data_IF_057822733626
#
_entry.id   IF_057822733626
#
_cell.length_a   1.000
_cell.length_b   1.000
_cell.length_c   1.000
_cell.angle_alpha   90.00
_cell.angle_beta   90.00
_cell.angle_gamma   90.00
#
_symmetry.space_group_name_H-M   'P 1'
#
loop_
_entity.id
_entity.type
_entity.pdbx_description
1 polymer ?
#
# COMPACT_ATOMS: atom_id res chain seq x y z
N UNK A 1 1.62 24.12 -4.51
CA UNK A 1 1.18 25.11 -4.00
C UNK A 1 -0.05 26.44 -4.20
N UNK A 2 -0.35 25.88 -5.63
CA UNK A 2 -1.23 26.64 -6.38
C UNK A 2 -2.90 26.75 -5.70
N UNK A 3 -3.22 26.50 -5.09
CA UNK A 3 -4.59 25.68 -4.54
C UNK A 3 -4.49 26.85 -3.42
N UNK A 4 -3.38 26.66 -2.34
CA UNK A 4 -3.04 27.62 -1.32
C UNK A 4 -3.02 28.87 -1.72
N UNK A 5 -2.51 29.00 -2.18
CA UNK A 5 -2.14 30.31 -2.88
C UNK A 5 -3.54 31.13 -3.51
N UNK A 6 -4.16 30.54 -4.42
CA UNK A 6 -5.51 30.89 -4.79
C UNK A 6 -6.41 31.18 -4.00
N UNK A 7 -6.44 30.58 -2.92
CA UNK A 7 -7.70 30.44 -1.74
C UNK A 7 -7.02 31.74 -0.86
N UNK A 8 -6.01 31.80 -0.64
CA UNK A 8 -5.53 33.24 0.37
C UNK A 8 -6.29 34.17 -0.52
N UNK A 9 -5.40 34.61 -1.87
CA UNK A 9 -5.99 35.76 -2.75
C UNK A 9 -7.27 35.89 -2.83
N UNK A 10 -8.08 34.92 -2.85
CA UNK A 10 -9.34 34.87 -3.02
C UNK A 10 -10.45 35.47 -1.49
N UNK A 11 -9.19 34.79 -0.36
CA UNK A 11 -10.48 35.34 1.08
C UNK A 11 -9.40 35.88 2.16
N UNK A 12 -8.14 36.52 1.40
CA UNK A 12 -7.61 38.14 1.59
C UNK A 12 -7.26 37.26 3.12
N UNK A 13 -6.52 36.30 3.50
CA UNK A 13 -5.98 35.66 4.24
C UNK A 13 -4.42 34.91 4.26
N UNK A 14 -3.84 35.01 5.15
CA UNK A 14 -2.34 34.91 5.42
C UNK A 14 -2.20 33.09 5.27
N UNK A 15 -1.06 32.43 5.57
CA UNK A 15 -0.67 30.65 5.52
C UNK A 15 -0.89 30.38 7.10
N UNK A 16 -1.02 31.47 8.46
CA UNK A 16 -1.19 31.45 9.53
C UNK A 16 -3.07 31.61 9.83
N UNK A 17 -3.63 31.51 9.23
CA UNK A 17 -4.71 31.72 9.51
C UNK A 17 -5.32 30.16 9.54
N UNK A 18 -6.21 29.70 10.35
CA UNK A 18 -6.67 28.32 10.72
C UNK A 18 -7.51 27.89 9.20
N UNK A 19 -8.30 28.81 9.01
CA UNK A 19 -8.43 28.24 7.13
C UNK A 19 -8.06 27.52 6.22
N UNK A 20 -6.79 28.14 6.23
CA UNK A 20 -5.74 27.05 5.26
C UNK A 20 -4.68 26.12 6.12
N UNK A 21 -4.70 26.30 7.03
CA UNK A 21 -4.37 24.68 7.81
C UNK A 21 -5.58 23.42 8.13
N UNK A 22 -6.49 23.93 7.65
CA UNK A 22 -7.97 23.04 7.36
C UNK A 22 -7.68 22.68 6.25
N UNK A 23 -7.78 23.49 5.15
CA UNK A 23 -7.56 23.01 3.98
C UNK A 23 -6.34 22.29 3.39
N UNK A 24 -4.89 22.07 3.70
CA UNK A 24 -3.84 21.35 4.10
C UNK A 24 -4.39 20.40 4.42
N UNK A 25 -5.02 20.01 5.92
CA UNK A 25 -5.71 18.49 6.35
C UNK A 25 -6.30 17.97 5.27
N UNK A 26 -7.73 18.77 4.63
CA UNK A 26 -8.72 18.59 3.67
C UNK A 26 -8.08 17.95 2.62
N UNK A 27 -7.14 18.67 2.00
CA UNK A 27 -6.12 18.05 0.97
C UNK A 27 -5.57 16.30 0.89
N UNK A 28 -5.21 16.26 2.09
CA UNK A 28 -4.64 14.66 2.63
C UNK A 28 -5.52 13.98 3.19
N UNK A 29 -7.01 14.20 3.45
CA UNK A 29 -7.98 13.41 4.08
C UNK A 29 -8.64 12.08 2.28
N UNK A 30 -8.13 11.09 3.03
CA UNK A 30 -8.31 9.50 2.02
C UNK A 30 -9.19 9.15 1.72
N UNK A 31 -10.62 9.78 2.32
CA UNK A 31 -11.66 9.63 1.20
C UNK A 31 -12.13 10.07 0.49
N UNK A 32 -12.45 9.23 -0.56
CA UNK A 32 -12.78 9.81 -1.96
C UNK A 32 -13.43 10.64 -2.16
N UNK A 33 -14.58 10.34 -1.55
CA UNK A 33 -15.55 11.38 -1.99
C UNK A 33 -15.69 12.52 -1.49
N UNK A 34 -14.55 12.95 -0.66
CA UNK A 34 -14.90 14.28 0.30
C UNK A 34 -13.06 15.05 0.04
N UNK A 35 -12.36 14.07 0.27
CA UNK A 35 -10.87 14.45 0.16
C UNK A 35 -10.75 15.49 -0.71
N UNK A 36 -9.96 16.68 -0.84
CA UNK A 36 -10.08 17.78 -1.40
C UNK A 36 -9.19 17.61 -2.78
N UNK A 37 -7.73 16.81 -2.37
CA UNK A 37 -7.03 16.18 -3.26
C UNK A 37 -7.89 15.14 -4.89
N UNK A 38 -8.62 14.20 -3.99
CA UNK A 38 -9.63 13.51 -5.09
C UNK A 38 -11.35 14.49 -5.87
N UNK A 39 -11.19 15.27 -5.40
CA UNK A 39 -12.39 16.06 -5.81
C UNK A 39 -11.58 17.08 -6.75
N UNK A 40 -9.93 17.77 -6.51
CA UNK A 40 -9.73 18.30 -8.05
C UNK A 40 -9.27 17.36 -8.87
N UNK A 41 -9.19 15.78 -8.57
CA UNK A 41 -8.56 14.72 -9.32
C UNK A 41 -9.93 14.21 -10.23
N UNK A 42 -11.32 14.29 -9.68
CA UNK A 42 -12.39 14.52 -9.98
C UNK A 42 -12.60 15.76 -11.23
N UNK A 43 -12.15 16.62 -11.00
CA UNK A 43 -12.39 18.31 -11.69
C UNK A 43 -10.77 18.28 -12.69
N UNK A 44 -10.27 17.40 -13.05
CA UNK A 44 -9.12 17.04 -13.86
C UNK A 44 -8.19 18.02 -14.14
N UNK A 45 -7.88 18.45 -12.11
CA UNK A 45 -6.84 19.34 -11.61
C UNK A 45 -5.48 18.75 -11.25
N UNK A 46 -5.56 17.32 -11.37
CA UNK A 46 -4.26 16.30 -11.26
C UNK A 46 -3.96 16.05 -12.04
N UNK A 47 -2.57 15.74 -12.60
CA UNK A 47 -1.59 15.10 -13.34
C UNK A 47 -1.82 13.56 -12.65
N UNK A 48 -2.02 12.41 -13.39
CA UNK A 48 -1.68 11.13 -12.79
C UNK A 48 -0.80 10.32 -13.57
N UNK A 49 0.24 9.73 -12.87
CA UNK A 49 1.16 8.47 -13.28
C UNK A 49 0.67 7.41 -13.42
N UNK A 50 -0.21 6.86 -12.88
CA UNK A 50 -1.18 5.41 -12.78
C UNK A 50 -2.39 5.62 -12.65
N UNK A 51 -3.12 4.65 -13.16
CA UNK A 51 -4.47 4.15 -13.72
C UNK A 51 -5.12 3.90 -12.11
N UNK A 52 -6.54 3.92 -12.32
CA UNK A 52 -6.92 3.38 -11.40
C UNK A 52 -6.97 2.08 -11.07
N UNK A 53 -7.09 1.36 -12.54
CA UNK A 53 -6.61 -0.24 -12.85
C UNK A 53 -5.90 -0.57 -12.09
N UNK A 54 -5.02 -0.06 -11.91
CA UNK A 54 -3.27 -0.26 -11.65
C UNK A 54 -3.11 -0.53 -10.12
N UNK A 55 -3.87 0.56 -9.53
CA UNK A 55 -4.20 0.67 -8.05
C UNK A 55 -5.00 -0.26 -7.45
N UNK A 56 -5.91 -0.90 -7.98
CA UNK A 56 -6.96 -2.11 -7.68
C UNK A 56 -6.10 -3.08 -7.73
N UNK A 57 -5.28 -3.25 -8.97
CA UNK A 57 -4.68 -4.40 -8.93
C UNK A 57 -3.66 -4.64 -7.69
N UNK A 58 -2.61 -3.70 -7.29
CA UNK A 58 -1.77 -3.47 -6.87
C UNK A 58 -2.35 -3.78 -5.08
N UNK A 59 -3.35 -3.64 -4.67
CA UNK A 59 -4.52 -4.08 -3.54
C UNK A 59 -4.43 -5.20 -2.96
N UNK A 60 -4.20 -6.08 -4.35
CA UNK A 60 -4.47 -8.10 -4.00
C UNK A 60 -3.11 -8.47 -4.76
N UNK A 61 -2.66 -7.81 -5.38
CA UNK A 61 -1.26 -8.71 -5.88
C UNK A 61 -0.06 -7.64 -6.16
N UNK A 62 0.99 -8.25 -5.30
CA UNK A 62 1.85 -7.46 -4.69
C UNK A 62 3.23 -7.39 -6.08
N UNK A 63 4.11 -6.95 -5.56
CA UNK A 63 5.36 -6.76 -6.83
C UNK A 63 5.95 -8.03 -6.63
N UNK A 64 5.83 -8.50 -8.29
CA UNK A 64 6.32 -10.16 -8.42
C UNK A 64 7.42 -10.06 -8.90
N UNK A 65 8.52 -9.09 -8.56
CA UNK A 65 9.76 -8.75 -8.66
C UNK A 65 10.69 -9.05 -7.52
N UNK A 66 10.23 -9.14 -6.22
CA UNK A 66 10.59 -8.89 -4.79
C UNK A 66 10.12 -10.37 -3.89
N UNK A 67 10.68 -10.13 -2.57
CA UNK A 67 10.45 -10.63 -2.04
C UNK A 67 9.13 -10.55 -1.27
N UNK A 68 8.12 -9.42 -1.47
CA UNK A 68 6.77 -9.31 -1.13
C UNK A 68 5.99 -10.22 -1.97
N UNK A 69 6.17 -10.72 -3.43
CA UNK A 69 5.82 -12.15 -3.75
C UNK A 69 5.73 -12.83 -3.00
N UNK A 70 6.42 -13.64 -2.59
CA UNK A 70 7.05 -14.88 -1.51
C UNK A 70 6.24 -14.75 -0.41
N UNK A 71 6.20 -13.20 0.13
CA UNK A 71 5.48 -13.47 1.12
C UNK A 71 4.08 -13.39 1.31
N UNK A 72 3.22 -12.83 -0.08
CA UNK A 72 2.24 -12.55 -0.10
C UNK A 72 1.64 -14.31 -0.44
N UNK A 73 2.31 -15.21 -1.13
CA UNK A 73 1.83 -16.41 -1.94
C UNK A 73 2.13 -17.49 -0.34
N UNK A 74 2.94 -17.37 0.39
CA UNK A 74 2.78 -18.06 1.80
C UNK A 74 1.57 -17.47 2.69
N UNK A 75 1.36 -16.01 2.65
CA UNK A 75 -0.04 -15.84 2.90
C UNK A 75 -1.29 -16.13 2.85
N UNK A 76 -1.32 -16.11 1.52
CA UNK A 76 -2.38 -16.76 0.50
C UNK A 76 -2.40 -17.74 0.94
N UNK A 77 -1.53 -19.34 0.76
CA UNK A 77 -1.82 -20.30 1.01
C UNK A 77 -1.72 -20.86 2.70
N UNK A 78 -1.55 -19.95 3.30
CA UNK A 78 -1.66 -20.14 5.03
C UNK A 78 -3.13 -19.77 5.09
N UNK A 79 -3.24 -18.88 5.01
CA UNK A 79 -5.59 -18.73 4.71
C UNK A 79 -6.14 -20.09 4.25
N UNK A 80 -5.96 -20.20 2.67
CA UNK A 80 -6.39 -21.00 2.38
C UNK A 80 -6.49 -22.39 2.79
N UNK A 81 -5.56 -22.85 3.34
CA UNK A 81 -5.04 -23.84 4.16
C UNK A 81 -6.17 -23.67 6.09
N UNK A 82 -5.97 -22.64 6.04
CA UNK A 82 -6.48 -22.21 7.68
C UNK A 82 -5.77 -22.57 8.74
N UNK A 83 -4.45 -22.40 8.92
CA UNK A 83 -2.74 -22.36 9.07
C UNK A 83 -2.54 -21.46 9.98
N UNK A 84 -2.66 -21.00 10.97
CA UNK A 84 -1.68 -20.18 11.70
C UNK A 84 -0.54 -19.56 11.46
N UNK A 85 -0.31 -18.92 11.18
CA UNK A 85 0.97 -17.98 11.02
C UNK A 85 1.64 -16.94 11.94
N UNK A 86 3.15 -16.78 11.56
CA UNK A 86 3.91 -15.15 12.14
C UNK A 86 4.37 -14.53 10.65
N UNK A 87 4.38 -13.72 10.78
CA UNK A 87 5.05 -12.94 9.37
C UNK A 87 5.89 -11.75 9.48
N UNK A 88 7.14 -11.80 9.24
CA UNK A 88 7.69 -10.22 8.94
C UNK A 88 7.90 -9.57 7.96
N UNK A 89 9.27 -8.76 7.82
CA UNK A 89 9.64 -8.34 6.54
C UNK A 89 10.85 -9.34 6.17
N UNK A 90 11.20 -10.24 6.84
CA UNK A 90 11.96 -10.94 6.06
C UNK A 90 12.03 -12.44 7.24
N UNK A 91 10.87 -12.89 8.05
CA UNK A 91 10.85 -14.07 7.97
C UNK A 91 9.13 -14.59 8.32
N UNK A 92 8.98 -15.41 7.39
CA UNK A 92 8.01 -17.02 7.53
C UNK A 92 7.96 -17.90 8.17
N UNK A 93 6.95 -17.99 9.01
CA UNK A 93 6.67 -19.04 9.77
C UNK A 93 5.16 -19.51 10.03
N UNK A 94 5.22 -20.58 9.83
CA UNK A 94 3.81 -21.49 10.09
C UNK A 94 3.92 -22.31 11.52
N UNK A 95 2.73 -21.72 12.49
CA UNK A 95 2.93 -22.08 13.22
C UNK A 95 2.31 -23.47 13.64
N UNK A 96 2.53 -24.24 13.22
CA UNK A 96 2.82 -25.95 13.27
C UNK A 96 3.77 -26.11 14.45
N UNK A 97 3.42 -27.73 14.21
CA UNK A 97 4.43 -28.36 15.32
C UNK A 97 5.80 -28.51 15.36
N UNK A 98 6.35 -28.19 14.32
CA UNK A 98 7.48 -27.89 14.02
C UNK A 98 8.28 -26.72 13.63
N UNK A 99 7.38 -25.82 14.04
CA UNK A 99 7.34 -24.26 14.13
C UNK A 99 8.61 -23.47 13.27
N UNK A 100 8.58 -23.83 11.92
CA UNK A 100 9.68 -23.65 11.35
C UNK A 100 9.96 -22.35 10.79
N UNK A 101 11.05 -21.71 10.82
CA UNK A 101 11.46 -20.53 10.27
C UNK A 101 11.78 -19.95 9.14
N UNK A 102 11.68 -19.84 8.21
CA UNK A 102 12.26 -19.30 6.43
C UNK A 102 12.40 -18.28 6.78
N UNK A 103 14.03 -17.77 6.77
CA UNK A 103 14.35 -16.05 6.59
C UNK A 103 14.67 -15.79 4.56
N UNK A 104 14.00 -14.74 4.64
CA UNK A 104 13.56 -13.92 3.09
C UNK A 104 14.79 -12.54 3.01
N UNK A 105 15.73 -13.12 3.29
CA UNK A 105 16.87 -11.74 3.83
C UNK A 105 17.36 -10.89 2.84
N UNK A 106 16.97 -11.28 1.24
CA UNK A 106 17.26 -10.93 -0.23
C UNK A 106 16.14 -9.69 -0.44
N UNK A 107 15.90 -8.51 -0.51
CA UNK A 107 14.51 -7.93 -0.97
C UNK A 107 14.36 -8.28 -2.33
N UNK A 108 15.31 -8.63 -3.36
CA UNK A 108 14.72 -8.99 -4.87
C UNK A 108 15.16 -10.19 -4.85
N UNK A 109 14.81 -11.10 -4.50
CA UNK A 109 14.60 -12.44 -4.77
C UNK A 109 13.01 -12.40 -4.76
N UNK A 110 12.32 -12.87 -5.52
CA UNK A 110 10.88 -12.73 -5.70
C UNK A 110 10.34 -15.11 -5.59
N UNK A 111 10.98 -15.72 -4.78
CA UNK A 111 11.13 -16.81 -4.80
C UNK A 111 12.09 -17.24 -3.83
N UNK A 112 10.99 -18.52 -3.25
CA UNK A 112 11.84 -19.27 -2.02
C UNK A 112 12.22 -20.28 -2.16
N UNK A 113 12.85 -21.32 -2.72
CA UNK A 113 12.61 -22.98 -2.68
C UNK A 113 12.10 -23.56 -1.35
N UNK A 114 12.23 -22.92 -0.35
CA UNK A 114 11.85 -23.30 0.89
C UNK A 114 10.08 -23.10 1.03
N UNK A 115 9.95 -21.87 0.88
CA UNK A 115 8.43 -21.31 0.25
C UNK A 115 8.02 -21.98 -0.43
N UNK A 116 8.55 -22.43 -1.70
CA UNK A 116 7.80 -23.02 -2.87
C UNK A 116 7.31 -24.84 -2.73
N UNK A 117 8.47 -25.58 -1.82
CA UNK A 117 7.89 -26.63 -1.43
C UNK A 117 6.85 -26.93 -0.41
N UNK A 118 6.94 -25.85 0.51
CA UNK A 118 6.08 -25.46 1.65
C UNK A 118 4.36 -25.46 1.43
N UNK A 119 4.41 -24.31 -0.10
CA UNK A 119 2.93 -24.24 -1.10
C UNK A 119 2.50 -24.85 -1.95
N UNK A 120 3.40 -26.07 -2.07
CA UNK A 120 3.47 -27.31 -3.21
C UNK A 120 3.36 -26.64 -4.31
N UNK A 121 4.39 -25.70 -4.52
CA UNK A 121 4.87 -25.42 -6.28
C UNK A 121 5.94 -26.09 -6.85
N UNK A 122 6.62 -26.91 -5.45
CA UNK A 122 7.71 -28.25 -6.30
C UNK A 122 6.78 -29.57 -7.01
#
# INVERSE_FOLDING_TARGET
HGLITSYMNRKDCSFDDQRVFMLDLQYHDIKRTRGLYYLMLHDDLIDRVITEDEIETAMTTPPQTTRAKVRSDFIKYANEKNKSYDVGWSYLKLNDRYQRTILCKDPFKSWDPRVDELIGLS
#
